data_IF_635943870733
#
_entry.id   IF_635943870733
#
_cell.length_a   1.000
_cell.length_b   1.000
_cell.length_c   1.000
_cell.angle_alpha   90.00
_cell.angle_beta   90.00
_cell.angle_gamma   90.00
#
_symmetry.space_group_name_H-M   'P 1'
#
loop_
_entity.id
_entity.type
_entity.pdbx_description
1 polymer ?
#
# COMPACT_ATOMS: atom_id res chain seq x y z
N UNK A 1 -1.42 13.91 20.97
CA UNK A 1 -1.68 12.58 20.49
C UNK A 1 -0.26 11.78 21.07
N UNK A 2 0.80 11.88 21.00
CA UNK A 2 2.06 11.28 20.99
C UNK A 2 1.93 10.54 22.45
N UNK A 3 1.59 11.30 23.69
CA UNK A 3 1.31 11.25 25.26
C UNK A 3 0.53 9.60 25.20
N UNK A 4 -0.51 9.48 24.04
CA UNK A 4 -1.59 8.18 24.17
C UNK A 4 -0.80 7.16 23.94
N UNK A 5 -0.09 7.33 22.78
CA UNK A 5 0.13 6.17 21.80
C UNK A 5 1.60 6.05 22.29
N UNK A 6 2.40 6.46 22.34
CA UNK A 6 3.74 6.58 23.74
C UNK A 6 3.20 5.58 24.99
N UNK A 7 1.94 5.95 25.70
CA UNK A 7 1.92 5.18 26.72
C UNK A 7 1.30 3.64 26.25
N UNK A 8 0.91 3.68 25.33
CA UNK A 8 0.53 2.25 24.99
C UNK A 8 1.56 1.41 24.59
N UNK A 9 2.64 2.45 23.53
CA UNK A 9 3.87 1.67 23.57
C UNK A 9 4.85 1.19 24.84
N UNK A 10 4.42 2.48 25.83
CA UNK A 10 5.57 2.26 26.90
C UNK A 10 4.49 1.09 27.84
N UNK A 11 3.19 0.73 27.39
CA UNK A 11 2.88 -0.45 28.41
C UNK A 11 3.64 -1.18 27.98
N UNK A 12 3.18 -1.93 26.58
CA UNK A 12 3.89 -2.67 25.69
C UNK A 12 5.12 -2.81 26.20
N UNK A 13 5.96 -1.78 26.17
CA UNK A 13 7.43 -1.99 26.35
C UNK A 13 7.82 -2.36 28.07
N UNK A 14 6.97 -1.87 28.82
CA UNK A 14 6.78 -2.36 30.17
C UNK A 14 6.49 -3.89 30.35
N UNK A 15 5.58 -4.27 30.02
CA UNK A 15 5.27 -5.54 29.52
C UNK A 15 6.15 -6.27 29.48
N UNK A 16 7.26 -6.43 28.54
CA UNK A 16 8.26 -6.88 28.05
C UNK A 16 9.50 -6.81 28.73
N UNK A 17 10.06 -5.79 29.28
CA UNK A 17 10.55 -5.43 30.60
C UNK A 17 9.84 -6.12 31.90
N UNK A 18 9.05 -6.64 31.95
CA UNK A 18 8.71 -7.34 33.21
C UNK A 18 9.12 -8.80 32.79
N UNK A 19 8.65 -9.15 31.77
CA UNK A 19 8.92 -10.85 30.90
C UNK A 19 10.89 -10.99 31.11
N UNK A 20 11.71 -9.73 30.79
CA UNK A 20 13.66 -9.73 30.71
C UNK A 20 13.41 -10.06 32.43
N UNK A 21 12.83 -9.14 33.20
CA UNK A 21 13.26 -9.52 34.62
C UNK A 21 12.53 -10.75 35.64
N UNK A 22 11.21 -11.28 35.14
CA UNK A 22 11.14 -12.87 35.70
C UNK A 22 12.51 -13.69 34.68
N UNK A 23 12.51 -13.31 33.68
CA UNK A 23 13.48 -14.52 33.12
C UNK A 23 15.52 -14.08 34.01
N UNK A 24 15.63 -12.94 34.88
CA UNK A 24 16.60 -12.71 35.50
C UNK A 24 16.95 -12.78 37.00
N UNK A 25 15.51 -13.52 37.33
CA UNK A 25 15.65 -13.49 38.41
C UNK A 25 15.48 -15.10 39.06
N UNK A 26 15.76 -16.18 37.96
CA UNK A 26 15.78 -17.45 38.71
C UNK A 26 17.42 -18.05 39.05
N UNK A 27 18.56 -16.98 40.39
CA UNK A 27 19.36 -17.77 40.17
C UNK A 27 20.27 -17.12 41.43
N UNK A 28 19.73 -17.70 42.28
CA UNK A 28 20.14 -17.57 43.75
C UNK A 28 19.75 -18.08 44.92
N UNK A 29 21.11 -19.23 45.12
CA UNK A 29 21.28 -19.99 46.15
C UNK A 29 20.50 -20.30 47.28
N UNK A 30 20.57 -21.89 47.36
CA UNK A 30 21.09 -22.30 48.53
C UNK A 30 21.50 -23.68 48.36
N UNK A 31 22.52 -23.88 49.13
CA UNK A 31 23.18 -25.37 49.70
C UNK A 31 22.61 -26.38 50.27
N UNK A 32 22.69 -27.46 50.34
CA UNK A 32 23.13 -28.47 51.04
C UNK A 32 23.65 -29.22 50.00
N UNK A 33 24.77 -29.80 50.85
CA UNK A 33 25.32 -31.28 50.91
C UNK A 33 25.07 -32.57 51.19
N UNK A 34 25.00 -33.98 50.28
CA UNK A 34 25.33 -34.72 51.14
C UNK A 34 25.18 -36.17 50.16
N UNK A 35 26.72 -36.57 49.76
CA UNK A 35 26.89 -38.18 49.66
C UNK A 35 26.56 -39.51 48.85
N UNK A 36 26.19 -39.72 48.53
CA UNK A 36 25.61 -41.33 47.84
C UNK A 36 26.11 -41.86 46.54
N UNK A 37 27.87 -43.17 46.76
CA UNK A 37 28.29 -43.62 46.36
C UNK A 37 26.79 -45.04 46.17
N UNK A 38 26.10 -45.75 44.69
CA UNK A 38 27.26 -46.34 44.46
C UNK A 38 27.03 -47.25 42.77
N UNK A 39 27.90 -47.96 41.78
CA UNK A 39 27.60 -49.06 41.24
C UNK A 39 26.72 -49.25 39.99
N UNK A 40 28.16 -49.34 39.33
CA UNK A 40 28.34 -50.04 37.99
C UNK A 40 27.48 -50.64 36.77
N UNK A 41 27.85 -51.17 36.04
CA UNK A 41 27.35 -51.91 35.10
C UNK A 41 26.96 -51.43 33.41
N UNK A 42 28.29 -51.38 32.84
CA UNK A 42 28.56 -52.24 31.87
C UNK A 42 27.47 -52.20 30.40
N UNK A 43 27.90 -52.28 29.33
CA UNK A 43 27.73 -52.76 28.21
C UNK A 43 26.43 -52.92 27.45
N UNK A 44 26.14 -52.03 26.36
CA UNK A 44 26.02 -53.23 24.79
C UNK A 44 24.55 -54.16 24.94
N UNK A 45 24.03 -53.75 23.60
CA UNK A 45 24.15 -53.47 22.67
C UNK A 45 22.84 -53.70 21.72
N UNK A 46 22.93 -52.72 20.21
CA UNK A 46 22.19 -53.47 19.31
C UNK A 46 20.78 -53.64 19.17
N UNK A 47 20.18 -53.71 17.62
CA UNK A 47 19.06 -54.36 17.15
C UNK A 47 17.35 -53.98 17.35
N UNK A 48 16.76 -53.10 16.44
CA UNK A 48 16.24 -53.65 14.80
C UNK A 48 14.87 -53.77 15.41
N UNK A 49 14.49 -53.01 14.55
CA UNK A 49 12.87 -53.87 13.77
C UNK A 49 11.67 -53.87 15.02
N UNK A 50 10.47 -53.35 14.74
CA UNK A 50 9.61 -52.86 13.35
C UNK A 50 8.41 -52.40 14.26
N UNK A 51 7.91 -51.72 13.04
CA UNK A 51 6.66 -51.65 12.95
C UNK A 51 5.30 -52.20 13.85
N UNK A 52 4.52 -51.50 14.24
CA UNK A 52 2.92 -51.57 13.64
C UNK A 52 1.97 -50.66 14.81
N UNK A 53 0.97 -49.40 14.26
CA UNK A 53 -0.24 -49.61 14.62
C UNK A 53 -0.71 -49.55 15.66
N UNK A 54 -1.33 -48.77 16.26
CA UNK A 54 -2.71 -48.89 16.45
C UNK A 54 -3.13 -47.65 17.51
N UNK A 55 -4.75 -46.89 17.03
CA UNK A 55 -5.61 -46.14 17.73
C UNK A 55 -5.36 -46.60 19.32
N UNK A 56 -6.25 -45.44 20.24
CA UNK A 56 -7.37 -44.96 20.61
C UNK A 56 -7.06 -43.44 21.28
N UNK A 57 -8.05 -42.86 21.09
CA UNK A 57 -9.11 -42.72 21.76
C UNK A 57 -9.35 -41.14 23.07
N UNK A 58 -10.29 -40.73 22.50
CA UNK A 58 -10.72 -39.61 23.61
C UNK A 58 -10.32 -38.97 24.83
N UNK A 59 -10.68 -37.75 24.66
CA UNK A 59 -11.54 -37.28 25.69
C UNK A 59 -11.14 -35.56 25.98
N UNK A 60 -12.19 -34.52 25.01
CA UNK A 60 -12.98 -33.58 26.01
C UNK A 60 -12.73 -33.76 27.16
N UNK A 61 -12.60 -31.89 27.39
CA UNK A 61 -13.67 -31.21 27.79
C UNK A 61 -13.20 -29.63 28.04
N UNK A 62 -14.09 -28.66 27.57
CA UNK A 62 -14.30 -27.37 27.76
C UNK A 62 -14.63 -26.97 28.94
N UNK A 63 -13.96 -25.84 29.45
CA UNK A 63 -14.66 -25.15 30.40
C UNK A 63 -14.46 -23.60 29.85
N UNK A 64 -15.46 -22.44 29.81
CA UNK A 64 -15.46 -21.43 29.12
C UNK A 64 -15.14 -20.08 29.90
N UNK A 65 -14.65 -18.87 29.52
CA UNK A 65 -14.92 -17.43 29.76
C UNK A 65 -13.38 -16.75 29.89
N UNK A 66 -13.44 -15.27 28.90
CA UNK A 66 -14.48 -14.53 28.55
C UNK A 66 -13.60 -13.66 27.31
N UNK A 67 -14.22 -14.04 25.85
CA UNK A 67 -13.85 -12.69 24.62
C UNK A 67 -15.32 -11.54 24.83
N UNK A 68 -14.84 -10.53 24.20
CA UNK A 68 -15.63 -9.74 24.08
C UNK A 68 -15.71 -9.60 22.44
N UNK A 69 -17.16 -9.87 22.07
CA UNK A 69 -17.98 -10.18 20.57
C UNK A 69 -17.68 -8.18 19.91
N UNK A 70 -16.98 -8.28 19.21
CA UNK A 70 -17.24 -7.17 17.93
C UNK A 70 -18.46 -7.14 16.87
N UNK A 71 -19.49 -6.80 17.11
CA UNK A 71 -20.76 -6.91 16.06
C UNK A 71 -20.09 -6.43 14.46
N UNK A 72 -20.16 -7.28 13.42
CA UNK A 72 -20.41 -6.84 11.92
C UNK A 72 -21.83 -5.95 11.39
N UNK A 73 -21.21 -4.60 11.09
CA UNK A 73 -21.88 -3.44 10.37
C UNK A 73 -22.10 -3.94 8.89
N UNK A 74 -22.71 -4.06 8.56
CA UNK A 74 -23.31 -4.53 6.18
C UNK A 74 -23.20 -2.84 5.95
N UNK A 75 -23.00 -2.55 4.75
CA UNK A 75 -23.03 -1.70 3.94
C UNK A 75 -23.98 -1.05 3.48
N UNK A 76 -25.25 -0.85 4.16
CA UNK A 76 -26.29 -0.84 3.94
C UNK A 76 -27.02 0.80 4.85
N UNK A 77 -25.99 1.37 5.61
CA UNK A 77 -26.59 2.03 6.61
C UNK A 77 -26.33 3.68 6.64
N UNK A 78 -25.11 3.40 5.66
CA UNK A 78 -24.33 5.10 5.14
C UNK A 78 -24.84 5.93 4.18
N UNK A 79 -26.90 5.49 3.46
CA UNK A 79 -27.10 6.59 2.82
C UNK A 79 -28.23 7.68 3.21
N UNK A 80 -29.13 7.04 4.00
CA UNK A 80 -29.59 7.59 4.90
C UNK A 80 -29.57 9.41 5.60
N UNK A 81 -28.49 10.35 4.94
CA UNK A 81 -28.18 11.69 5.82
C UNK A 81 -28.28 12.55 4.98
N UNK A 82 -28.47 11.97 3.41
CA UNK A 82 -28.69 13.46 2.12
C UNK A 82 -29.91 13.24 1.56
N UNK A 83 -30.92 13.16 1.66
CA UNK A 83 -31.82 13.52 0.82
C UNK A 83 -33.33 13.69 2.05
N UNK A 84 -33.37 15.07 2.16
CA UNK A 84 -35.04 15.55 2.75
C UNK A 84 -34.46 16.99 2.66
N UNK A 85 -35.66 17.65 1.66
CA UNK A 85 -36.51 18.71 1.38
C UNK A 85 -35.89 19.86 0.32
N UNK A 86 -36.83 19.57 -0.89
CA UNK A 86 -37.05 20.15 -1.87
C UNK A 86 -38.73 19.65 -2.08
N UNK A 87 -39.75 20.49 -1.61
CA UNK A 87 -40.98 20.50 -2.76
C UNK A 87 -41.88 20.57 -1.54
N UNK A 88 -42.43 22.08 -1.80
CA UNK A 88 -43.50 22.17 -1.39
C UNK A 88 -44.29 23.89 -2.31
N UNK A 89 -44.73 23.36 -3.24
CA UNK A 89 -45.74 24.37 -3.98
C UNK A 89 -47.21 24.87 -3.02
N UNK A 90 -47.75 26.11 -3.16
CA UNK A 90 -48.81 26.44 -3.56
C UNK A 90 -49.28 27.85 -3.95
N UNK A 91 -50.38 28.40 -4.19
CA UNK A 91 -50.60 28.82 -5.57
C UNK A 91 -51.02 30.12 -5.59
N UNK A 92 -51.14 31.04 -6.25
CA UNK A 92 -51.52 32.27 -6.79
C UNK A 92 -51.87 32.42 -8.19
N UNK A 93 -53.11 32.71 -9.09
CA UNK A 93 -53.46 33.25 -10.06
C UNK A 93 -54.21 34.04 -9.65
N UNK A 94 -54.35 35.68 -10.70
CA UNK A 94 -53.98 35.79 -11.88
C UNK A 94 -54.37 37.53 -12.77
N UNK A 95 -54.13 37.92 -12.82
CA UNK A 95 -54.69 38.75 -13.73
C UNK A 95 -53.40 39.72 -14.65
N UNK A 96 -53.72 40.53 -16.40
CA UNK A 96 -53.77 41.66 -17.00
C UNK A 96 -52.52 42.31 -17.02
N UNK A 97 -52.35 42.73 -18.57
CA UNK A 97 -52.16 43.60 -19.04
C UNK A 97 -51.53 45.20 -18.88
N UNK A 98 -50.97 45.62 -19.72
CA UNK A 98 -50.38 46.31 -20.17
C UNK A 98 -49.11 46.99 -20.35
N UNK A 99 -48.94 47.93 -21.79
CA UNK A 99 -47.67 48.84 -22.71
C UNK A 99 -46.79 49.33 -22.16
N UNK A 100 -46.36 49.58 -22.79
CA UNK A 100 -45.33 51.10 -23.17
C UNK A 100 -43.94 51.69 -22.51
N UNK A 101 -42.91 51.98 -23.09
CA UNK A 101 -42.56 53.24 -23.91
C UNK A 101 -41.94 53.85 -22.09
N UNK A 102 -41.45 54.88 -22.31
CA UNK A 102 -39.84 55.36 -22.88
C UNK A 102 -38.93 56.46 -22.41
N UNK A 103 -38.07 56.60 -22.16
CA UNK A 103 -37.05 57.69 -22.34
C UNK A 103 -36.89 58.91 -21.46
N UNK A 104 -36.01 59.22 -21.07
CA UNK A 104 -35.59 60.62 -21.25
C UNK A 104 -33.70 61.22 -20.26
N UNK A 105 -32.82 61.16 -21.68
CA UNK A 105 -31.96 62.26 -21.99
C UNK A 105 -30.75 63.09 -20.37
N UNK A 106 -29.74 63.81 -20.97
CA UNK A 106 -28.62 63.21 -20.71
C UNK A 106 -27.59 64.71 -19.97
N UNK A 107 -26.28 64.78 -20.48
CA UNK A 107 -24.75 64.87 -19.58
C UNK A 107 -23.76 65.66 -19.22
N UNK A 108 -23.05 65.79 -18.35
CA UNK A 108 -22.09 66.52 -18.38
C UNK A 108 -20.63 65.69 -18.47
N UNK A 109 -19.79 66.29 -19.31
CA UNK A 109 -18.57 66.07 -19.78
C UNK A 109 -17.96 67.30 -19.07
N UNK A 110 -16.51 67.45 -18.79
CA UNK A 110 -15.10 67.10 -18.67
C UNK A 110 -14.69 67.65 -17.88
N UNK A 111 -12.90 67.57 -18.11
CA UNK A 111 -11.81 66.89 -18.78
C UNK A 111 -10.55 65.97 -18.52
N UNK A 112 -10.10 65.34 -18.75
CA UNK A 112 -9.14 64.57 -18.46
C UNK A 112 -7.54 66.21 -19.35
N UNK A 113 -6.69 65.54 -18.45
CA UNK A 113 -4.88 65.97 -18.93
C UNK A 113 -4.18 65.75 -17.41
N UNK A 114 -3.32 64.81 -17.23
CA UNK A 114 -1.67 64.77 -17.37
C UNK A 114 -0.66 64.06 -16.08
N UNK A 115 -0.49 63.08 -16.48
CA UNK A 115 1.06 62.82 -16.20
C UNK A 115 1.49 62.82 -15.05
N UNK A 116 1.90 61.80 -14.67
CA UNK A 116 3.61 60.53 -14.45
C UNK A 116 3.52 59.43 -14.58
N UNK A 117 4.30 58.55 -15.56
CA UNK A 117 4.82 57.10 -15.26
C UNK A 117 5.40 56.79 -14.15
N UNK A 118 5.01 55.40 -13.69
CA UNK A 118 6.07 54.74 -12.99
C UNK A 118 5.16 53.50 -13.73
N UNK A 119 6.33 52.50 -14.11
CA UNK A 119 5.39 51.12 -13.89
C UNK A 119 5.15 50.42 -12.31
N UNK A 120 4.67 49.71 -12.25
CA UNK A 120 4.85 49.14 -10.67
C UNK A 120 4.90 48.23 -11.69
N UNK A 121 6.07 47.98 -11.01
CA UNK A 121 6.50 46.47 -11.28
C UNK A 121 6.00 44.93 -10.63
N UNK A 122 4.64 44.65 -11.58
CA UNK A 122 3.76 43.59 -10.90
C UNK A 122 4.36 42.58 -11.66
N UNK A 123 5.31 41.83 -10.48
CA UNK A 123 6.23 40.63 -11.08
C UNK A 123 5.04 39.62 -10.96
N UNK A 124 4.72 38.61 -12.36
CA UNK A 124 3.67 37.97 -12.58
C UNK A 124 3.80 36.82 -11.91
N UNK A 125 2.38 36.91 -11.11
CA UNK A 125 2.60 35.58 -10.39
C UNK A 125 2.46 34.64 -11.20
N UNK A 126 3.30 34.06 -10.89
CA UNK A 126 3.59 32.64 -11.52
C UNK A 126 2.43 31.38 -11.26
N UNK A 127 1.73 31.27 -11.69
CA UNK A 127 0.60 30.58 -11.38
C UNK A 127 1.45 28.99 -10.88
N UNK A 128 1.21 29.57 -9.55
CA UNK A 128 1.62 27.95 -8.81
C UNK A 128 1.16 26.51 -9.78
N UNK A 129 2.27 25.47 -9.76
CA UNK A 129 2.05 24.50 -10.32
C UNK A 129 1.09 23.55 -10.16
N UNK A 130 0.00 23.44 -10.57
CA UNK A 130 -1.60 22.63 -10.17
C UNK A 130 -0.82 21.26 -9.97
N UNK A 131 -1.26 20.60 -8.99
CA UNK A 131 -0.77 19.54 -8.75
C UNK A 131 -1.64 18.19 -9.62
N UNK A 132 0.11 17.95 -10.03
CA UNK A 132 -0.24 16.89 -11.68
C UNK A 132 -0.80 15.31 -11.08
N UNK A 133 -1.34 15.17 -12.23
CA UNK A 133 -2.04 13.54 -11.80
C UNK A 133 -0.75 12.31 -12.45
N UNK A 134 -1.20 11.39 -12.04
CA UNK A 134 0.09 10.17 -12.22
C UNK A 134 -0.21 9.61 -13.57
N UNK A 135 -0.87 9.49 -14.38
CA UNK A 135 -1.75 8.81 -15.67
C UNK A 135 -0.99 9.87 -17.05
N UNK A 136 0.53 10.80 -16.62
CA UNK A 136 0.66 11.25 -18.19
C UNK A 136 1.13 10.05 -18.74
N UNK A 137 0.53 9.16 -19.46
CA UNK A 137 1.23 7.78 -20.22
C UNK A 137 0.87 9.11 -21.52
N UNK A 138 1.75 9.13 -22.31
CA UNK A 138 1.96 9.74 -23.61
C UNK A 138 0.79 8.59 -24.82
N UNK A 139 -0.16 8.87 -24.93
CA UNK A 139 -0.99 8.05 -26.14
C UNK A 139 -0.10 7.81 -27.17
N UNK A 140 0.25 6.68 -27.45
CA UNK A 140 1.72 6.57 -28.41
C UNK A 140 0.78 6.19 -30.02
N UNK A 141 -0.26 6.34 -30.02
CA UNK A 141 -1.06 5.82 -31.36
C UNK A 141 -3.00 6.23 -30.60
N UNK A 142 -3.58 6.34 -31.41
CA UNK A 142 -5.15 6.02 -31.70
C UNK A 142 -5.45 4.81 -32.44
N UNK A 143 -5.33 3.95 -31.68
CA UNK A 143 -5.71 2.27 -32.10
C UNK A 143 -6.88 1.73 -31.50
N UNK A 144 -7.81 1.44 -32.56
CA UNK A 144 -9.39 1.52 -32.61
C UNK A 144 -8.86 -0.17 -32.02
N UNK A 145 -9.91 -0.47 -30.87
CA UNK A 145 -9.97 -1.62 -30.46
C UNK A 145 -11.13 -2.53 -30.81
N UNK A 146 -10.85 -3.60 -31.72
CA UNK A 146 -11.56 -4.42 -31.79
C UNK A 146 -12.50 -5.20 -30.67
N UNK A 147 -13.38 -5.15 -30.52
CA UNK A 147 -14.00 -6.34 -29.59
C UNK A 147 -14.13 -7.72 -30.16
N UNK A 148 -12.37 -8.27 -29.57
CA UNK A 148 -12.42 -10.09 -29.56
C UNK A 148 -13.73 -10.92 -29.71
N UNK A 149 -13.62 -12.43 -29.93
CA UNK A 149 -14.78 -12.99 -29.56
C UNK A 149 -14.17 -13.57 -28.14
N UNK A 150 -15.08 -14.14 -27.15
CA UNK A 150 -15.42 -14.31 -26.29
C UNK A 150 -14.69 -16.06 -25.35
N UNK A 151 -13.71 -16.00 -24.74
CA UNK A 151 -13.24 -17.27 -24.38
C UNK A 151 -14.27 -18.94 -24.65
N UNK A 152 -15.94 -18.73 -24.11
CA UNK A 152 -16.25 -19.75 -24.85
C UNK A 152 -17.03 -19.82 -26.18
N UNK A 153 -16.66 -19.15 -26.80
CA UNK A 153 -17.18 -19.48 -28.34
C UNK A 153 -16.38 -20.22 -28.99
N UNK A 154 -14.70 -20.12 -28.84
CA UNK A 154 -13.25 -20.17 -29.16
C UNK A 154 -13.20 -21.89 -28.74
N UNK A 155 -12.91 -22.22 -29.54
CA UNK A 155 -12.11 -24.12 -29.10
C UNK A 155 -10.78 -23.96 -28.18
N UNK A 156 -10.94 -24.69 -27.56
CA UNK A 156 -9.74 -25.08 -26.72
C UNK A 156 -8.33 -24.85 -27.29
N UNK A 157 -8.29 -25.33 -27.89
CA UNK A 157 -6.82 -25.36 -29.11
C UNK A 157 -6.45 -23.69 -29.04
N UNK A 158 -7.40 -22.63 -29.56
CA UNK A 158 -7.03 -21.69 -29.92
C UNK A 158 -7.30 -20.63 -28.73
N UNK A 159 -7.94 -20.92 -27.66
CA UNK A 159 -7.99 -20.15 -26.35
C UNK A 159 -6.98 -19.68 -25.66
N UNK A 160 -5.67 -19.56 -26.02
CA UNK A 160 -4.12 -19.82 -26.16
C UNK A 160 -4.04 -18.36 -26.42
N UNK A 161 -3.71 -18.70 -27.76
CA UNK A 161 -3.64 -17.68 -29.08
C UNK A 161 -4.65 -16.59 -28.92
N UNK A 162 -6.01 -16.48 -28.47
CA UNK A 162 -7.08 -15.18 -27.96
C UNK A 162 -6.17 -14.79 -26.51
N UNK A 163 -6.13 -15.24 -25.70
CA UNK A 163 -5.26 -14.92 -24.61
C UNK A 163 -4.36 -14.07 -24.68
N UNK A 164 -3.65 -14.49 -25.50
CA UNK A 164 -2.32 -13.57 -25.65
C UNK A 164 -2.57 -12.22 -26.67
N UNK A 165 -3.68 -12.32 -27.62
CA UNK A 165 -4.11 -11.20 -28.46
C UNK A 165 -4.70 -10.09 -27.16
N UNK A 166 -6.00 -11.00 -26.60
CA UNK A 166 -6.44 -10.09 -25.65
C UNK A 166 -5.88 -9.08 -24.84
N UNK A 167 -4.50 -10.02 -24.09
CA UNK A 167 -2.98 -9.18 -23.84
C UNK A 167 -2.15 -8.00 -24.14
N UNK A 168 -2.22 -8.20 -25.62
CA UNK A 168 -1.78 -7.43 -26.43
C UNK A 168 -2.54 -6.27 -26.83
N UNK A 169 -4.14 -6.27 -26.55
CA UNK A 169 -4.87 -5.22 -26.35
C UNK A 169 -5.23 -4.14 -25.19
N UNK A 170 -4.84 -5.12 -24.10
CA UNK A 170 -4.53 -4.61 -23.04
C UNK A 170 -3.84 -3.71 -22.60
N UNK A 171 -2.84 -3.79 -23.84
CA UNK A 171 -1.66 -2.80 -23.35
C UNK A 171 -1.74 -1.65 -24.01
N UNK A 172 -2.69 -1.30 -24.76
CA UNK A 172 -3.12 0.29 -25.50
C UNK A 172 -3.17 0.87 -24.17
N UNK A 173 -3.05 2.28 -23.96
CA UNK A 173 -3.19 3.00 -22.81
C UNK A 173 -4.06 4.13 -23.61
N UNK A 174 -5.23 4.60 -22.73
CA UNK A 174 -6.52 5.18 -23.13
C UNK A 174 -6.12 6.79 -22.31
N UNK A 175 -6.40 7.58 -22.46
CA UNK A 175 -6.47 9.22 -22.01
C UNK A 175 -7.62 9.08 -20.77
N UNK A 176 -7.79 9.36 -19.93
CA UNK A 176 -8.55 9.77 -18.67
C UNK A 176 -9.15 11.09 -18.42
N UNK A 177 -8.40 12.21 -18.72
CA UNK A 177 -8.66 13.20 -18.74
C UNK A 177 -9.61 13.86 -19.21
N UNK A 178 -10.14 13.20 -20.33
CA UNK A 178 -11.16 13.54 -20.87
C UNK A 178 -11.97 12.08 -20.75
N UNK A 179 -12.94 12.37 -19.99
CA UNK A 179 -14.04 11.57 -19.43
C UNK A 179 -14.96 10.76 -21.08
N UNK A 180 -14.70 11.90 -21.81
CA UNK A 180 -15.98 11.42 -22.79
C UNK A 180 -15.10 11.19 -24.07
N UNK A 181 -13.79 10.83 -24.21
CA UNK A 181 -13.27 10.98 -25.14
C UNK A 181 -12.97 9.24 -25.57
N UNK A 182 -12.81 8.39 -26.17
CA UNK A 182 -12.52 7.11 -26.45
C UNK A 182 -13.66 6.39 -26.00
N UNK A 183 -14.90 6.22 -25.62
CA UNK A 183 -15.78 5.85 -24.77
C UNK A 183 -15.77 4.25 -25.10
N UNK A 184 -15.72 4.25 -26.17
CA UNK A 184 -15.93 2.75 -27.12
C UNK A 184 -14.75 1.86 -26.68
N UNK A 185 -13.41 2.55 -26.82
CA UNK A 185 -12.13 1.53 -26.73
C UNK A 185 -12.00 1.42 -25.09
N UNK A 186 -12.45 2.58 -23.87
CA UNK A 186 -12.13 2.19 -22.95
C UNK A 186 -13.31 1.12 -22.23
N UNK A 187 -14.59 0.97 -23.02
CA UNK A 187 -15.06 0.00 -22.53
C UNK A 187 -14.61 -1.36 -23.27
N UNK A 188 -14.52 -1.34 -24.17
CA UNK A 188 -13.82 -2.94 -24.84
C UNK A 188 -12.55 -3.35 -23.95
N UNK A 189 -11.28 -2.58 -23.63
CA UNK A 189 -10.60 -2.23 -22.81
C UNK A 189 -10.95 -3.03 -21.48
N UNK A 190 -11.70 -2.17 -20.74
CA UNK A 190 -12.85 -2.69 -19.47
C UNK A 190 -13.31 -4.04 -19.34
N UNK A 191 -14.14 -4.72 -20.50
CA UNK A 191 -14.59 -5.87 -20.43
C UNK A 191 -13.73 -7.22 -21.09
N UNK A 192 -12.58 -6.54 -21.83
CA UNK A 192 -11.84 -7.42 -21.76
C UNK A 192 -10.44 -7.85 -20.96
N UNK A 193 -10.24 -6.71 -20.11
CA UNK A 193 -9.29 -7.15 -18.60
C UNK A 193 -10.15 -7.83 -17.42
N UNK A 194 -11.66 -7.64 -17.92
CA UNK A 194 -12.69 -8.12 -16.67
C UNK A 194 -12.70 -9.79 -16.75
N UNK A 195 -12.99 -9.91 -18.70
CA UNK A 195 -13.04 -11.58 -18.87
C UNK A 195 -11.34 -12.10 -18.74
N UNK A 196 -10.18 -11.33 -18.84
CA UNK A 196 -9.18 -12.31 -18.60
C UNK A 196 -8.96 -12.33 -17.30
N UNK A 197 -9.91 -11.31 -16.19
CA UNK A 197 -9.21 -11.45 -14.78
C UNK A 197 -10.15 -12.95 -14.37
N UNK A 198 -11.58 -12.88 -14.52
CA UNK A 198 -12.39 -14.16 -14.92
C UNK A 198 -11.91 -15.44 -15.50
N UNK A 199 -11.78 -15.40 -16.11
CA UNK A 199 -10.62 -16.51 -17.39
C UNK A 199 -9.15 -16.94 -16.06
N UNK A 200 -8.86 -16.22 -15.81
CA UNK A 200 -7.23 -16.88 -14.89
C UNK A 200 -7.99 -17.32 -13.76
N UNK A 201 -8.87 -16.68 -13.00
CA UNK A 201 -9.31 -17.06 -11.92
C UNK A 201 -9.96 -18.61 -11.81
N UNK A 202 -10.82 -18.93 -12.76
CA UNK A 202 -12.20 -20.24 -12.62
C UNK A 202 -11.41 -20.98 -13.57
N UNK A 203 -10.29 -21.27 -14.72
CA UNK A 203 -10.04 -22.28 -15.60
C UNK A 203 -8.40 -22.38 -15.36
N UNK A 204 -8.39 -23.48 -14.73
CA UNK A 204 -6.76 -24.16 -14.92
C UNK A 204 -6.33 -24.68 -15.94
N UNK A 205 -5.02 -24.82 -16.33
CA UNK A 205 -3.92 -24.66 -16.79
C UNK A 205 -3.79 -23.51 -17.99
N UNK A 206 -4.78 -22.59 -17.70
CA UNK A 206 -4.21 -21.24 -18.85
C UNK A 206 -2.48 -20.57 -18.94
N UNK A 207 -2.46 -20.81 -17.31
CA UNK A 207 -1.05 -20.12 -17.13
C UNK A 207 0.33 -21.02 -17.96
N UNK A 208 0.57 -20.64 -19.20
CA UNK A 208 1.51 -21.58 -19.95
C UNK A 208 2.93 -20.43 -19.96
N UNK A 209 4.23 -20.75 -20.36
CA UNK A 209 5.22 -20.30 -20.34
C UNK A 209 5.31 -18.91 -21.41
N UNK A 210 4.77 -18.96 -22.66
CA UNK A 210 4.51 -17.73 -23.22
C UNK A 210 3.80 -16.70 -22.99
N UNK A 211 2.68 -17.11 -21.71
CA UNK A 211 1.74 -15.95 -21.29
C UNK A 211 2.84 -14.68 -20.21
N UNK A 212 4.00 -15.38 -19.45
CA UNK A 212 4.47 -14.55 -18.70
C UNK A 212 5.24 -13.45 -19.20
N UNK A 213 5.71 -13.38 -20.20
CA UNK A 213 6.21 -11.78 -20.76
C UNK A 213 5.35 -11.23 -20.94
N UNK A 214 4.06 -11.35 -22.03
CA UNK A 214 2.83 -10.73 -21.94
C UNK A 214 2.13 -10.24 -20.98
N UNK A 215 2.05 -11.00 -19.76
CA UNK A 215 1.17 -10.38 -18.81
C UNK A 215 2.13 -9.69 -17.83
N UNK A 216 3.50 -9.82 -17.56
CA UNK A 216 4.48 -8.72 -17.27
C UNK A 216 4.90 -7.44 -17.85
N UNK A 217 4.74 -7.76 -19.21
CA UNK A 217 4.46 -6.29 -20.42
C UNK A 217 3.45 -5.29 -20.30
N UNK A 218 2.21 -6.15 -19.98
CA UNK A 218 0.64 -5.24 -20.05
C UNK A 218 1.34 -5.10 -18.63
N UNK A 219 1.02 -5.33 -17.55
CA UNK A 219 1.62 -5.17 -16.43
C UNK A 219 2.22 -3.53 -16.37
N UNK A 220 3.73 -3.78 -16.72
CA UNK A 220 4.50 -2.44 -17.03
C UNK A 220 3.99 -1.28 -17.71
N UNK A 221 3.40 -1.53 -18.86
CA UNK A 221 3.08 -0.34 -19.90
C UNK A 221 1.94 0.59 -19.05
N UNK A 222 0.61 -0.70 -18.58
CA UNK A 222 -0.31 0.32 -17.86
C UNK A 222 0.14 0.80 -16.28
N UNK A 223 1.13 0.49 -15.73
CA UNK A 223 1.67 0.86 -14.57
C UNK A 223 2.92 1.69 -14.46
N UNK A 224 3.90 2.08 -14.85
CA UNK A 224 5.30 1.99 -14.72
C UNK A 224 5.36 3.55 -15.15
N UNK A 225 4.93 4.45 -14.74
CA UNK A 225 5.05 5.94 -14.81
C UNK A 225 5.66 6.78 -13.89
N UNK A 226 5.75 7.75 -14.47
CA UNK A 226 6.62 8.66 -13.42
C UNK A 226 5.57 9.56 -12.68
N UNK A 227 5.47 9.31 -11.70
CA UNK A 227 4.85 9.97 -10.52
C UNK A 227 5.00 11.71 -10.42
N UNK A 228 4.05 12.61 -10.54
CA UNK A 228 4.73 13.75 -10.95
C UNK A 228 5.04 14.28 -9.34
N UNK A 229 6.54 15.38 -9.71
CA UNK A 229 6.38 15.60 -7.82
C UNK A 229 5.31 16.54 -7.14
N UNK A 230 5.43 16.05 -5.75
CA UNK A 230 4.15 16.69 -5.07
C UNK A 230 4.44 18.65 -5.07
N UNK A 231 3.63 19.20 -5.94
CA UNK A 231 4.28 20.43 -5.35
C UNK A 231 2.66 21.08 -4.89
N UNK A 232 2.69 21.22 -4.08
CA UNK A 232 1.47 21.91 -2.91
C UNK A 232 1.31 23.59 -3.80
N UNK A 233 -0.04 24.03 -4.31
CA UNK A 233 0.06 24.59 -5.49
C UNK A 233 -0.67 25.94 -4.56
N UNK A 234 -0.64 26.24 -3.11
CA UNK A 234 -0.80 27.17 -2.66
C UNK A 234 -0.37 28.04 -1.97
N UNK A 235 1.03 27.41 -1.61
CA UNK A 235 2.95 27.81 -1.42
C UNK A 235 2.41 28.02 0.08
N UNK A 236 1.82 27.84 0.86
CA UNK A 236 1.23 26.63 2.12
C UNK A 236 2.13 25.71 2.52
N UNK A 237 3.07 25.71 3.83
CA UNK A 237 3.53 24.06 4.46
C UNK A 237 2.61 22.96 4.18
N UNK A 238 3.26 22.05 3.30
CA UNK A 238 2.54 20.95 3.11
C UNK A 238 2.04 20.21 4.58
N UNK A 239 1.06 20.18 4.91
CA UNK A 239 0.52 19.21 5.84
C UNK A 239 -0.20 17.94 5.32
N UNK A 240 0.17 16.90 5.69
CA UNK A 240 0.18 15.28 4.84
C UNK A 240 -1.44 14.71 5.49
N UNK A 241 -1.58 15.76 6.81
CA UNK A 241 -3.17 15.02 7.24
C UNK A 241 -4.21 16.15 6.70
N UNK A 242 -3.95 17.31 6.39
CA UNK A 242 -5.28 17.80 5.89
C UNK A 242 -5.20 18.04 4.23
N UNK A 243 -4.35 17.65 3.75
CA UNK A 243 -3.78 17.85 1.91
C UNK A 243 -5.27 16.40 2.08
N UNK A 244 -6.01 16.59 0.83
CA UNK A 244 -6.79 15.39 -0.07
C UNK A 244 -6.08 15.02 -0.71
N UNK A 245 -6.17 13.70 -0.81
CA UNK A 245 -5.72 12.87 -1.98
C UNK A 245 -6.23 12.86 -3.26
N UNK A 246 -5.36 12.62 -4.15
CA UNK A 246 -5.36 12.86 -5.56
C UNK A 246 -5.51 11.62 -6.08
N UNK A 247 -6.90 11.45 -6.43
CA UNK A 247 -7.21 9.97 -6.76
C UNK A 247 -7.13 10.16 -8.85
N UNK A 248 -6.68 8.34 -9.30
CA UNK A 248 -6.35 8.25 -10.57
C UNK A 248 -7.28 8.22 -10.92
N UNK A 249 -7.67 9.00 -12.55
CA UNK A 249 -8.99 9.10 -12.93
C UNK A 249 -8.76 7.65 -14.06
N UNK A 250 -7.52 6.94 -14.07
CA UNK A 250 -7.64 5.32 -15.16
C UNK A 250 -8.14 4.67 -14.07
N UNK A 251 -8.26 4.70 -12.62
CA UNK A 251 -8.46 3.55 -11.74
C UNK A 251 -9.59 2.41 -12.53
N UNK A 252 -10.58 2.76 -12.96
CA UNK A 252 -11.54 1.56 -13.93
C UNK A 252 -10.73 0.74 -14.89
N UNK A 253 -9.82 1.20 -14.70
CA UNK A 253 -8.64 0.40 -15.68
C UNK A 253 -7.58 -0.36 -14.94
N UNK A 254 -6.80 0.56 -14.31
CA UNK A 254 -6.01 0.02 -13.25
C UNK A 254 -6.28 -1.16 -12.58
N UNK A 255 -7.57 -0.69 -11.32
CA UNK A 255 -7.75 -1.90 -10.62
C UNK A 255 -7.91 -3.13 -11.04
N UNK A 256 -8.55 -3.67 -12.18
CA UNK A 256 -8.77 -4.55 -12.84
C UNK A 256 -7.28 -5.24 -13.64
N UNK A 257 -6.33 -4.32 -13.91
CA UNK A 257 -4.77 -4.59 -13.54
C UNK A 257 -4.10 -5.06 -12.72
N UNK A 258 -4.45 -4.50 -11.57
CA UNK A 258 -3.77 -4.99 -10.17
C UNK A 258 -4.09 -6.09 -9.69
N UNK A 259 -5.14 -6.22 -9.96
CA UNK A 259 -6.13 -7.73 -9.46
C UNK A 259 -5.69 -9.07 -10.32
N UNK A 260 -5.81 -8.71 -11.90
CA UNK A 260 -5.49 -9.38 -12.73
C UNK A 260 -4.09 -10.23 -12.49
N UNK A 261 -3.15 -9.29 -11.92
CA UNK A 261 -1.51 -9.28 -11.71
C UNK A 261 -1.49 -10.24 -10.60
N UNK A 262 -2.26 -9.43 -9.31
CA UNK A 262 -1.97 -10.22 -8.36
C UNK A 262 -3.00 -11.58 -8.56
N UNK A 263 -4.04 -12.33 -9.31
CA UNK A 263 -4.19 -13.33 -9.05
C UNK A 263 -3.21 -14.29 -9.91
N UNK A 264 -2.61 -13.68 -11.01
CA UNK A 264 -1.71 -13.89 -11.41
C UNK A 264 -0.58 -14.80 -11.26
N UNK A 265 0.08 -14.02 -10.21
CA UNK A 265 1.25 -14.43 -8.95
C UNK A 265 0.57 -15.25 -7.97
N UNK A 266 -0.67 -15.15 -7.56
CA UNK A 266 -1.12 -15.72 -5.82
C UNK A 266 -1.44 -17.50 -6.75
N UNK A 267 -1.67 -17.28 -8.31
CA UNK A 267 -2.33 -18.88 -8.82
C UNK A 267 -0.98 -19.57 -8.03
N UNK A 268 -1.41 -21.17 -8.31
CA UNK A 268 -0.94 -22.00 -7.59
C UNK A 268 -0.26 -22.86 -8.85
N UNK A 269 -0.36 -22.58 -9.80
CA UNK A 269 0.27 -22.56 -11.36
C UNK A 269 1.53 -21.95 -11.66
N UNK A 270 1.33 -20.83 -11.01
CA UNK A 270 2.75 -20.22 -10.94
C UNK A 270 3.63 -20.51 -11.10
N UNK A 271 5.13 -20.73 -12.26
CA UNK A 271 6.23 -20.86 -12.16
C UNK A 271 6.95 -19.73 -11.50
N UNK A 272 7.57 -19.71 -10.07
CA UNK A 272 8.92 -18.72 -10.22
C UNK A 272 10.00 -18.87 -10.90
N UNK A 273 10.17 -20.42 -11.16
CA UNK A 273 11.64 -20.18 -12.26
C UNK A 273 11.19 -19.58 -13.87
N UNK A 274 10.29 -19.44 -14.28
CA UNK A 274 10.24 -18.70 -15.71
C UNK A 274 10.27 -17.11 -15.25
N UNK A 275 8.97 -17.03 -14.74
CA UNK A 275 8.69 -15.81 -14.12
C UNK A 275 9.88 -14.97 -13.72
N UNK A 276 11.28 -15.30 -13.07
CA UNK A 276 12.17 -14.70 -12.85
C UNK A 276 12.93 -14.28 -13.69
N UNK A 277 12.57 -14.53 -14.91
CA UNK A 277 13.34 -13.63 -16.21
C UNK A 277 13.09 -12.19 -16.30
N UNK A 278 11.66 -12.45 -16.45
CA UNK A 278 10.89 -10.83 -16.55
C UNK A 278 10.87 -10.27 -15.23
N UNK A 279 10.33 -10.92 -13.45
CA UNK A 279 10.25 -10.20 -12.85
C UNK A 279 11.84 -10.03 -12.22
N UNK A 280 12.44 -9.09 -12.73
CA UNK A 280 13.84 -8.48 -12.17
C UNK A 280 13.95 -7.78 -11.27
N UNK A 281 15.57 -7.16 -10.94
CA UNK A 281 15.72 -6.24 -10.10
C UNK A 281 14.85 -4.54 -10.53
N UNK A 282 15.21 -4.25 -11.76
CA UNK A 282 14.56 -3.25 -12.62
C UNK A 282 12.89 -3.37 -12.20
N UNK A 283 12.07 -4.42 -12.46
CA UNK A 283 10.82 -4.69 -12.47
C UNK A 283 10.39 -4.00 -10.80
N UNK A 284 10.88 -4.14 -9.99
CA UNK A 284 10.78 -4.01 -8.35
C UNK A 284 11.21 -2.48 -8.38
N UNK A 285 12.12 -2.07 -8.82
CA UNK A 285 12.29 -0.55 -8.44
C UNK A 285 11.28 0.12 -9.31
N UNK A 286 10.77 0.22 -10.40
CA UNK A 286 9.69 0.49 -10.91
C UNK A 286 8.41 0.46 -9.93
N UNK A 287 8.49 -0.67 -10.06
CA UNK A 287 7.08 -0.93 -8.79
C UNK A 287 7.48 0.08 -7.22
N UNK A 288 8.62 -0.35 -7.05
CA UNK A 288 8.66 0.93 -6.06
C UNK A 288 8.20 2.05 -5.90
N UNK A 289 8.86 2.72 -6.82
CA UNK A 289 8.95 4.19 -7.50
C UNK A 289 6.95 4.50 -7.36
N UNK A 290 6.05 3.61 -7.58
CA UNK A 290 4.89 3.63 -7.46
C UNK A 290 4.27 3.84 -6.22
N UNK A 291 4.91 3.60 -5.16
CA UNK A 291 4.84 3.85 -3.63
C UNK A 291 4.31 5.25 -2.97
N UNK A 292 5.00 5.99 -4.24
CA UNK A 292 4.40 7.94 -4.04
C UNK A 292 3.19 7.99 -4.42
N UNK A 293 2.72 7.20 -4.54
CA UNK A 293 0.69 7.17 -5.61
C UNK A 293 0.24 7.74 -4.39
N UNK A 294 -0.26 8.85 -4.83
CA UNK A 294 -1.67 10.01 -3.70
C UNK A 294 -2.50 8.93 -3.64
N UNK A 295 -2.95 8.22 -4.76
CA UNK A 295 -4.45 7.71 -4.36
C UNK A 295 -3.94 6.39 -3.42
N UNK A 296 -4.87 5.92 -2.09
CA UNK A 296 -4.38 4.97 -1.31
C UNK A 296 -4.61 3.74 -1.65
N UNK A 297 -5.50 3.56 -2.66
CA UNK A 297 -6.23 2.53 -3.27
C UNK A 297 -5.30 1.53 -4.24
N UNK A 298 -4.42 2.86 -4.75
CA UNK A 298 -3.10 1.85 -5.66
C UNK A 298 -2.17 1.52 -4.51
N UNK A 299 -1.81 2.10 -3.75
CA UNK A 299 -0.98 1.60 -2.49
C UNK A 299 -1.03 0.70 -1.88
N UNK A 300 -2.27 0.08 -1.82
CA UNK A 300 -3.08 -0.65 -1.47
C UNK A 300 -2.66 -2.07 -2.05
N UNK A 301 -2.85 -2.22 -3.27
CA UNK A 301 -2.64 -3.33 -4.24
C UNK A 301 -0.72 -3.08 -4.44
N UNK A 302 -0.66 -2.60 -4.37
CA UNK A 302 1.19 -2.45 -4.17
C UNK A 302 1.53 -2.89 -3.45
N UNK A 303 1.45 -2.46 -2.31
CA UNK A 303 2.04 -3.11 -0.67
C UNK A 303 1.76 -5.14 -0.54
N UNK A 304 0.28 -5.55 -0.98
CA UNK A 304 0.15 -6.92 -1.11
C UNK A 304 1.05 -7.36 -2.69
N UNK A 305 0.78 -6.76 -3.97
CA UNK A 305 1.81 -6.93 -4.94
C UNK A 305 2.95 -7.42 -4.26
N UNK A 306 4.19 -6.52 -3.98
CA UNK A 306 5.22 -6.66 -3.21
C UNK A 306 5.45 -7.63 -2.59
N UNK A 307 4.78 -7.72 -1.27
CA UNK A 307 4.32 -8.47 -0.21
C UNK A 307 4.48 -10.21 -1.13
N UNK A 308 3.53 -10.44 -2.12
CA UNK A 308 3.45 -11.59 -2.62
C UNK A 308 4.87 -12.14 -3.29
N UNK A 309 5.13 -10.69 -3.81
CA UNK A 309 6.58 -11.07 -4.72
C UNK A 309 7.74 -11.33 -4.03
N UNK A 310 8.33 -10.42 -2.70
CA UNK A 310 8.68 -10.58 -1.55
C UNK A 310 8.78 -12.01 -0.92
N UNK A 311 7.69 -12.89 -0.92
CA UNK A 311 7.04 -14.13 -0.61
C UNK A 311 7.90 -15.32 -1.50
N UNK A 312 7.17 -14.98 -2.70
CA UNK A 312 7.53 -15.96 -3.18
C UNK A 312 9.02 -16.35 -4.41
N UNK A 313 9.33 -15.07 -4.30
CA UNK A 313 10.83 -15.04 -5.07
C UNK A 313 12.03 -14.90 -3.82
N UNK A 314 12.64 -15.45 -3.30
CA UNK A 314 14.02 -15.85 -2.56
C UNK A 314 14.76 -15.57 -2.73
N UNK A 315 15.35 -15.25 -4.46
CA UNK A 315 16.49 -14.51 -4.84
C UNK A 315 16.21 -13.26 -4.85
N UNK A 316 15.36 -12.38 -4.68
CA UNK A 316 14.99 -11.01 -5.13
C UNK A 316 14.80 -10.47 -3.58
N UNK A 317 14.54 -11.48 -2.41
CA UNK A 317 14.40 -11.24 -0.94
C UNK A 317 15.28 -9.91 -0.44
N UNK A 318 16.55 -10.18 -0.56
CA UNK A 318 17.89 -9.50 0.14
C UNK A 318 17.87 -7.90 -1.11
N UNK A 319 17.52 -8.17 -2.56
CA UNK A 319 17.34 -6.63 -3.23
C UNK A 319 16.37 -6.03 -2.75
N UNK A 320 14.52 -6.56 -2.35
CA UNK A 320 13.60 -5.97 -2.06
C UNK A 320 14.14 -4.86 -0.79
N UNK A 321 14.92 -5.46 0.56
CA UNK A 321 14.89 -5.02 1.58
C UNK A 321 15.98 -3.96 1.53
N UNK A 322 16.87 -4.24 0.21
CA UNK A 322 18.37 -3.02 0.40
C UNK A 322 17.06 -1.71 -0.20
N UNK A 323 16.82 -1.75 -1.28
CA UNK A 323 15.76 -1.01 -1.87
C UNK A 323 14.57 -0.21 -1.23
N UNK A 324 13.63 -0.97 -0.43
CA UNK A 324 13.24 -0.10 0.89
C UNK A 324 13.66 0.26 1.65
N UNK A 325 15.28 -0.12 1.87
CA UNK A 325 15.98 0.80 3.05
C UNK A 325 16.09 2.06 2.35
N UNK A 326 16.86 1.81 1.12
CA UNK A 326 17.20 2.81 0.43
C UNK A 326 16.32 4.20 0.15
N UNK A 327 15.03 3.76 0.10
CA UNK A 327 13.61 5.19 0.19
C UNK A 327 13.68 5.32 1.58
N UNK A 328 13.68 4.50 2.70
CA UNK A 328 13.61 4.94 3.63
C UNK A 328 15.02 5.88 4.27
N UNK A 329 16.15 5.70 4.03
CA UNK A 329 17.50 6.69 3.89
C UNK A 329 16.70 7.79 3.01
N UNK A 330 16.50 7.82 2.00
CA UNK A 330 15.87 9.06 1.32
C UNK A 330 15.23 9.76 2.10
N UNK A 331 14.11 9.30 2.52
CA UNK A 331 12.76 9.47 3.16
C UNK A 331 13.32 10.32 4.57
N UNK A 332 14.06 9.81 5.33
CA UNK A 332 15.12 10.54 6.76
C UNK A 332 16.02 11.29 6.37
N UNK A 333 16.87 11.53 5.47
CA UNK A 333 17.81 12.43 5.42
C UNK A 333 17.81 13.41 4.16
N UNK A 334 17.47 13.48 3.26
CA UNK A 334 16.77 14.47 2.07
C UNK A 334 15.58 14.81 1.76
N UNK A 335 14.07 14.15 1.88
CA UNK A 335 13.20 14.83 1.41
C UNK A 335 12.22 14.78 2.53
N UNK A 336 12.21 14.06 3.31
CA UNK A 336 11.18 14.00 4.43
C UNK A 336 9.20 13.64 3.99
N UNK A 337 9.51 13.57 2.83
CA UNK A 337 8.49 13.37 2.35
C UNK A 337 8.30 11.94 1.05
N UNK A 338 7.25 11.63 1.74
CA UNK A 338 7.11 10.04 0.70
C UNK A 338 5.99 9.42 1.24
N UNK A 339 4.63 9.33 0.07
CA UNK A 339 2.83 8.54 0.52
C UNK A 339 3.38 7.31 1.51
N UNK A 340 4.15 6.50 0.55
CA UNK A 340 3.64 4.94 0.71
C UNK A 340 4.78 4.56 2.00
N UNK A 341 5.20 5.22 2.76
CA UNK A 341 5.86 4.86 4.24
C UNK A 341 5.37 3.59 4.99
N UNK A 342 4.28 4.20 5.35
CA UNK A 342 2.97 3.16 6.24
C UNK A 342 2.93 1.31 5.85
N UNK A 343 2.72 1.64 4.19
CA UNK A 343 2.67 0.29 3.69
C UNK A 343 3.87 -0.24 3.47
N UNK A 344 5.05 0.29 3.08
CA UNK A 344 6.28 -0.06 3.33
C UNK A 344 6.49 -0.56 4.17
N UNK A 345 6.19 -0.20 5.39
CA UNK A 345 6.39 -0.63 7.03
C UNK A 345 5.55 -1.62 7.36
N UNK A 346 4.40 -2.11 6.66
CA UNK A 346 3.54 -3.18 7.45
C UNK A 346 3.93 -4.32 6.24
N UNK A 347 4.91 -4.45 5.14
CA UNK A 347 5.64 -5.09 4.72
C UNK A 347 6.53 -5.94 5.15
N UNK A 348 7.57 -4.53 5.55
CA UNK A 348 8.66 -5.33 6.27
C UNK A 348 8.25 -5.70 8.15
N UNK A 349 6.69 -5.53 8.50
CA UNK A 349 6.33 -5.82 9.61
C UNK A 349 6.39 -7.59 10.01
N UNK A 350 5.51 -8.12 8.53
CA UNK A 350 5.75 -9.28 8.04
C UNK A 350 7.15 -9.92 7.90
N UNK A 351 7.79 -8.91 7.20
CA UNK A 351 9.28 -9.42 6.79
C UNK A 351 10.32 -10.01 8.00
N UNK A 352 9.88 -8.87 9.35
CA UNK A 352 10.83 -8.80 10.56
C UNK A 352 10.22 -10.84 11.32
N UNK A 353 9.09 -10.00 11.31
CA UNK A 353 7.94 -11.76 12.24
C UNK A 353 8.93 -12.86 11.64
N UNK A 354 8.78 -12.87 10.21
CA UNK A 354 9.63 -14.04 9.66
C UNK A 354 11.12 -14.49 9.42
N UNK A 355 11.73 -13.48 10.16
CA UNK A 355 12.81 -13.61 10.89
C UNK A 355 13.18 -14.59 11.16
N UNK A 356 14.77 -15.30 10.68
CA UNK A 356 15.48 -16.29 11.99
C UNK A 356 16.10 -16.00 12.66
N UNK A 357 16.56 -16.99 13.65
CA UNK A 357 17.14 -16.54 14.64
C UNK A 357 18.58 -17.73 14.83
N UNK A 358 19.27 -17.02 15.10
CA UNK A 358 19.73 -15.82 16.05
C UNK A 358 19.84 -14.65 14.67
N UNK A 359 19.06 -13.23 15.10
CA UNK A 359 19.49 -12.51 14.14
C UNK A 359 20.41 -11.51 13.38
N UNK A 360 20.10 -11.50 12.12
CA UNK A 360 21.41 -11.56 11.58
C UNK A 360 22.03 -9.59 11.83
N UNK A 361 23.03 -9.72 11.60
CA UNK A 361 23.89 -8.12 12.44
C UNK A 361 23.31 -7.30 11.01
N UNK A 362 23.30 -7.29 9.64
CA UNK A 362 22.01 -6.67 9.05
C UNK A 362 20.91 -6.22 9.31
N UNK A 363 20.07 -7.09 10.11
CA UNK A 363 18.26 -6.79 10.62
C UNK A 363 19.01 -6.21 11.59
N UNK A 364 19.78 -6.21 12.51
CA UNK A 364 20.05 -4.70 14.09
C UNK A 364 20.33 -3.50 12.98
N UNK A 365 21.59 -3.45 12.22
CA UNK A 365 21.99 -2.40 11.40
C UNK A 365 20.41 -1.69 10.93
N UNK A 366 19.95 -2.50 10.64
CA UNK A 366 18.18 -1.83 9.96
C UNK A 366 17.36 -1.47 11.12
N UNK A 367 17.48 -2.00 12.24
CA UNK A 367 17.12 -1.14 13.48
C UNK A 367 17.10 0.08 14.02
N UNK A 368 18.85 -0.05 13.71
CA UNK A 368 19.14 1.16 15.03
C UNK A 368 19.39 2.32 13.41
N UNK A 369 19.65 1.87 12.31
CA UNK A 369 20.10 3.36 11.28
C UNK A 369 18.88 3.57 10.61
N UNK A 370 17.78 2.83 10.61
CA UNK A 370 16.43 2.74 9.97
C UNK A 370 15.22 3.08 10.71
N UNK A 371 14.75 2.38 11.43
CA UNK A 371 13.49 2.05 12.15
C UNK A 371 13.30 3.12 13.59
N UNK A 372 14.80 3.15 14.16
CA UNK A 372 14.75 4.20 15.20
C UNK A 372 14.90 5.65 14.82
N UNK A 373 15.53 6.16 13.68
CA UNK A 373 15.15 7.50 13.01
C UNK A 373 14.24 7.64 12.45
N UNK A 374 13.41 6.70 11.93
CA UNK A 374 12.15 7.41 11.20
C UNK A 374 11.07 7.59 12.49
N UNK A 375 11.42 7.69 13.78
CA UNK A 375 10.66 8.59 14.80
C UNK A 375 11.21 10.03 14.90
N UNK A 376 12.31 10.31 14.11
CA UNK A 376 12.24 11.75 14.07
C UNK A 376 11.34 12.93 13.60
N UNK A 377 10.96 12.11 12.10
CA UNK A 377 10.28 12.76 11.15
C UNK A 377 9.06 13.30 11.24
N UNK A 378 8.98 14.74 10.99
CA UNK A 378 7.77 15.07 11.62
C UNK A 378 6.12 14.87 11.27
N UNK A 379 5.97 13.82 10.11
CA UNK A 379 5.04 13.17 9.17
C UNK A 379 4.62 11.98 10.09
N UNK A 380 5.41 11.54 11.22
CA UNK A 380 5.12 10.36 12.16
C UNK A 380 3.81 10.22 12.26
N UNK A 381 2.84 11.08 12.44
CA UNK A 381 1.55 10.41 12.65
C UNK A 381 0.76 9.14 11.37
N UNK A 382 0.98 10.08 10.44
CA UNK A 382 1.09 8.81 9.59
C UNK A 382 1.15 7.55 9.48
N UNK A 383 1.93 7.13 9.87
CA UNK A 383 2.71 5.68 9.67
C UNK A 383 3.31 5.21 11.43
N UNK A 384 3.36 5.75 12.20
CA UNK A 384 3.45 5.17 13.50
C UNK A 384 2.73 4.22 14.06
N UNK A 385 1.37 3.63 13.92
CA UNK A 385 1.38 2.49 14.39
C UNK A 385 2.09 0.94 13.57
N UNK A 386 2.17 1.48 12.45
CA UNK A 386 3.01 0.71 11.30
C UNK A 386 4.59 0.37 12.20
N UNK A 387 4.92 1.52 12.45
CA UNK A 387 6.74 1.65 12.74
C UNK A 387 6.49 1.18 14.08
N UNK A 388 5.85 1.42 14.97
CA UNK A 388 5.79 0.75 16.66
C UNK A 388 5.36 -0.97 16.15
N UNK A 389 4.75 -1.07 15.63
CA UNK A 389 4.51 -2.88 15.33
C UNK A 389 5.90 -3.32 14.87
N UNK A 390 6.46 -2.48 13.63
CA UNK A 390 7.88 -3.17 13.72
C UNK A 390 8.65 -3.43 14.64
N UNK A 391 9.15 -2.04 15.14
CA UNK A 391 9.80 -2.37 16.66
C UNK A 391 9.62 -3.15 17.74
N UNK A 392 8.31 -3.21 18.20
CA UNK A 392 7.90 -4.84 18.64
C UNK A 392 7.99 -6.04 18.49
N UNK A 393 8.03 -5.89 17.49
CA UNK A 393 8.49 -7.42 16.20
C UNK A 393 9.79 -7.82 16.77
N UNK A 394 10.91 -6.50 16.50
CA UNK A 394 12.29 -6.83 16.92
C UNK A 394 12.38 -6.89 18.26
N UNK A 395 11.97 -6.79 19.24
CA UNK A 395 12.17 -6.80 20.50
C UNK A 395 12.03 -8.15 21.19
N UNK A 396 10.43 -8.80 20.62
CA UNK A 396 9.97 -9.93 20.53
C UNK A 396 11.10 -11.28 19.95
N UNK A 397 11.76 -10.87 18.99
CA UNK A 397 12.68 -11.75 18.60
C UNK A 397 14.49 -11.65 19.25
N UNK A 398 14.33 -10.34 19.74
CA UNK A 398 15.92 -10.50 20.69
C UNK A 398 15.69 -9.29 21.65
N UNK A 399 15.33 -9.66 22.85
CA UNK A 399 14.78 -8.92 23.85
C UNK A 399 15.92 -8.31 24.06
N UNK A 400 17.73 -8.36 23.90
CA UNK A 400 18.60 -7.81 24.37
C UNK A 400 18.92 -6.39 23.43
N UNK A 401 18.25 -5.74 22.53
CA UNK A 401 18.12 -5.03 21.44
C UNK A 401 17.22 -4.04 22.28
N UNK A 402 16.64 -4.01 23.44
CA UNK A 402 15.81 -3.23 24.04
C UNK A 402 16.10 -1.82 24.54
N UNK A 403 17.40 -2.26 25.04
CA UNK A 403 18.49 -0.77 25.78
C UNK A 403 18.49 0.27 24.90
N UNK A 404 18.90 -0.63 23.41
CA UNK A 404 19.10 0.36 22.62
C UNK A 404 18.61 0.91 21.66
N UNK A 405 17.07 0.35 21.78
CA UNK A 405 15.64 0.92 21.39
C UNK A 405 15.10 2.00 22.18
N UNK A 406 15.12 2.15 23.36
CA UNK A 406 14.78 3.22 24.62
C UNK A 406 15.83 4.06 24.34
N UNK A 407 16.68 3.67 24.17
CA UNK A 407 17.78 5.04 24.72
C UNK A 407 17.58 5.85 23.39
N UNK A 408 17.49 5.43 21.89
CA UNK A 408 17.36 5.75 20.92
C UNK A 408 16.06 6.19 20.47
N UNK A 409 14.44 5.84 21.41
CA UNK A 409 13.43 7.33 21.09
C UNK A 409 13.86 7.74 22.39
N UNK A 410 14.37 7.44 23.49
CA UNK A 410 14.52 9.03 24.39
C UNK A 410 15.38 10.15 23.60
N UNK A 411 16.14 9.63 22.97
CA UNK A 411 17.14 10.70 22.07
C UNK A 411 16.26 11.38 21.30
N UNK A 412 15.47 11.09 20.41
CA UNK A 412 14.38 11.07 18.99
C UNK A 412 13.03 12.15 19.94
N UNK A 413 12.95 12.01 21.57
CA UNK A 413 11.72 12.20 22.29
C UNK A 413 11.45 13.54 21.75
N UNK A 414 10.18 13.81 21.35
CA UNK A 414 9.50 15.30 21.02
C UNK A 414 9.31 16.54 21.65
N UNK A 415 10.51 17.58 21.79
CA UNK A 415 10.95 18.78 22.76
C UNK A 415 9.57 19.44 22.28
N UNK A 416 8.75 19.63 21.53
CA UNK A 416 8.31 20.76 20.93
C UNK A 416 6.83 20.71 19.96
N UNK A 417 6.59 19.59 19.47
CA UNK A 417 5.94 19.39 18.84
C UNK A 417 4.86 18.00 19.93
N UNK A 418 4.35 19.02 20.38
CA UNK A 418 3.29 18.75 20.65
C UNK A 418 1.89 18.98 20.24
N UNK A 419 1.52 18.80 19.65
CA UNK A 419 0.14 18.92 19.32
C UNK A 419 -0.69 17.18 19.00
#
# INVERSE_FOLDING_TARGET
YFATHYTFFSSEIRVQLRKTNDSSSGSGSNNNSSNGKSGGGSSKSSGKNSAASSSNTSNNNDTSGSTPTIVVVTAEQRQALAQAGVDAAAPLSPASNHKSHSKDEPPKRDPLNRLKNTPKDVIPLSKAPRRQRSSRFHVTEKVELEKLPNFNEVPLDKRQDLFLKKLGQCAVIFDFNDASAELKGKEIKRATLTELLEYITTTRGVITEPIYPEVVSMFAINLFRTIPPQVNPIGDAFDPEEDEPVLELAWPHLQIVYEFFLRFIESPEFDTNIAKKYINPQFILQLLDLFESEDPRERDFLKTTLHRIYGKFLNLRAFIRRSINNVFFQFIYETERHNGIAELLEILGSIINGFALPLKDEHKTFLTKVLIPLHKVKSLTLYHPQLAYCVVQFLEKDPSLTEEVICGLLRYWPKVEIK
#
